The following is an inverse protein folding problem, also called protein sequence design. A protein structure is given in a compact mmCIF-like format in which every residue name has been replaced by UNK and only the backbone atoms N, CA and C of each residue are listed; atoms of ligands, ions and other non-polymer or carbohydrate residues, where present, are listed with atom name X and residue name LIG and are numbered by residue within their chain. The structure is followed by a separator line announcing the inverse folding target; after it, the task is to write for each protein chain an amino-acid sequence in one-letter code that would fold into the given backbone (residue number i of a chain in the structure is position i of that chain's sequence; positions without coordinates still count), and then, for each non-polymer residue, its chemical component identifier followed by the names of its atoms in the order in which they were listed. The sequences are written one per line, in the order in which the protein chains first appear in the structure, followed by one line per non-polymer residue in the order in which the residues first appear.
data_IF_716855716885
#
_entry.id   IF_716855716885
#
_cell.length_a   1.000
_cell.length_b   1.000
_cell.length_c   1.000
_cell.angle_alpha   90.00
_cell.angle_beta   90.00
_cell.angle_gamma   90.00
#
_symmetry.space_group_name_H-M   'P 1'
#
loop_
_entity.id
_entity.type
_entity.pdbx_description
1 polymer ?
#
# COMPACT_ATOMS: atom_id res chain seq x y z
N UNK A 1 -13.65 -28.18 0.67
CA UNK A 1 -12.70 -27.80 -0.53
C UNK A 1 -13.38 -26.78 -0.83
N UNK A 2 -13.36 -24.98 -0.21
CA UNK A 2 -14.02 -23.98 -1.12
C UNK A 2 -12.91 -23.04 -1.23
N UNK A 3 -13.02 -22.35 -2.49
CA UNK A 3 -11.91 -21.87 -3.40
C UNK A 3 -11.74 -20.34 -2.77
N UNK A 4 -10.28 -20.15 -1.71
CA UNK A 4 -9.49 -19.04 -1.49
C UNK A 4 -9.03 -19.22 -3.10
N UNK A 5 -9.97 -18.34 -4.20
CA UNK A 5 -8.87 -17.68 -5.26
C UNK A 5 -7.90 -16.63 -5.00
N UNK A 6 -6.26 -17.03 -5.25
CA UNK A 6 -5.59 -15.93 -5.38
C UNK A 6 -6.51 -14.86 -6.04
N UNK A 7 -6.43 -13.66 -5.20
CA UNK A 7 -6.70 -12.21 -5.09
C UNK A 7 -5.65 -12.21 -6.80
N UNK A 8 -5.77 -11.59 -7.98
CA UNK A 8 -4.59 -11.53 -8.74
C UNK A 8 -3.97 -10.78 -8.13
N UNK A 9 -2.36 -10.80 -7.78
CA UNK A 9 -1.37 -9.89 -7.45
C UNK A 9 -1.62 -8.91 -8.02
N UNK A 10 -2.04 -7.93 -7.95
CA UNK A 10 -2.10 -6.55 -8.95
C UNK A 10 -0.95 -5.86 -8.84
N UNK A 11 -0.39 -5.82 -9.97
CA UNK A 11 1.04 -5.56 -10.61
C UNK A 11 1.29 -4.52 -10.01
N UNK A 12 1.94 -4.23 -8.73
CA UNK A 12 2.29 -3.65 -7.77
C UNK A 12 2.92 -2.05 -8.35
N UNK A 13 1.70 -1.34 -8.84
CA UNK A 13 1.64 -0.09 -9.24
C UNK A 13 1.27 1.14 -8.33
N UNK A 14 1.61 2.74 -8.47
CA UNK A 14 1.58 3.35 -7.87
C UNK A 14 0.21 4.34 -8.38
N UNK A 15 -0.41 4.94 -7.29
CA UNK A 15 -1.76 5.80 -7.83
C UNK A 15 -0.72 7.06 -7.82
N UNK A 16 -0.76 7.78 -9.21
CA UNK A 16 -0.14 9.38 -9.15
C UNK A 16 -1.34 10.30 -8.38
N UNK A 17 -1.11 11.46 -7.52
CA UNK A 17 -1.47 12.26 -7.19
C UNK A 17 -2.64 12.98 -8.43
N UNK A 18 -2.66 12.51 -9.68
CA UNK A 18 -3.64 13.19 -11.11
C UNK A 18 -4.39 11.87 -10.99
N UNK A 19 -4.18 10.96 -10.29
CA UNK A 19 -5.31 9.40 -10.37
C UNK A 19 -5.03 8.76 -10.95
N UNK A 20 -3.73 8.83 -11.62
CA UNK A 20 -3.55 7.48 -12.36
C UNK A 20 -2.85 6.34 -11.97
N UNK A 21 -3.07 5.49 -11.84
CA UNK A 21 -2.11 4.38 -12.07
C UNK A 21 -0.89 3.75 -12.70
N UNK A 22 0.46 3.61 -12.00
CA UNK A 22 1.32 3.47 -13.12
C UNK A 22 1.98 2.40 -12.51
N UNK A 23 3.11 1.92 -13.44
CA UNK A 23 4.19 0.77 -13.31
C UNK A 23 5.32 1.54 -13.39
N UNK A 24 5.50 2.39 -14.00
CA UNK A 24 7.20 2.62 -14.13
C UNK A 24 7.23 3.94 -12.77
N UNK A 25 8.51 4.40 -13.42
CA UNK A 25 8.95 5.15 -12.34
C UNK A 25 8.09 6.71 -12.41
N UNK A 26 7.76 7.12 -13.36
CA UNK A 26 7.07 8.36 -14.05
C UNK A 26 5.74 7.57 -14.00
N UNK A 27 4.58 8.55 -13.87
CA UNK A 27 3.45 9.14 -13.98
C UNK A 27 3.47 9.19 -15.67
N UNK A 28 2.30 8.51 -16.65
CA UNK A 28 2.65 7.97 -17.67
C UNK A 28 1.43 9.67 -18.22
N UNK A 29 0.45 9.98 -17.10
CA UNK A 29 -0.34 11.15 -17.51
C UNK A 29 0.39 12.33 -17.45
N UNK A 30 0.79 12.53 -15.95
CA UNK A 30 1.54 13.90 -15.59
C UNK A 30 3.44 14.15 -15.73
N UNK A 31 3.70 12.84 -16.16
CA UNK A 31 5.36 12.68 -15.51
C UNK A 31 5.43 13.12 -14.46
N UNK A 32 5.13 12.92 -13.14
CA UNK A 32 5.23 13.08 -12.32
C UNK A 32 6.17 11.74 -11.75
N UNK A 33 7.27 12.03 -10.64
CA UNK A 33 7.53 10.79 -10.03
C UNK A 33 7.20 10.01 -9.40
N UNK A 34 7.77 8.79 -8.93
CA UNK A 34 6.89 8.01 -8.36
C UNK A 34 7.33 8.42 -7.03
N UNK A 35 6.50 8.91 -6.02
CA UNK A 35 6.92 8.59 -4.47
C UNK A 35 7.73 7.61 -4.14
N UNK A 36 9.19 8.15 -3.93
CA UNK A 36 10.21 7.85 -3.49
C UNK A 36 9.79 6.78 -1.99
N UNK A 37 8.95 7.51 -1.70
CA UNK A 37 8.98 6.59 -0.20
C UNK A 37 7.28 6.23 -0.14
N UNK A 38 6.91 5.41 -0.35
CA UNK A 38 5.68 4.86 0.48
C UNK A 38 6.03 5.09 1.91
N UNK A 39 4.52 5.36 2.10
CA UNK A 39 4.23 5.89 3.68
C UNK A 39 4.71 4.46 4.72
N UNK A 40 5.38 4.42 5.43
CA UNK A 40 5.72 2.64 6.04
C UNK A 40 4.96 3.21 7.33
N UNK A 41 3.40 2.56 7.29
CA UNK A 41 2.65 1.89 8.12
C UNK A 41 3.54 1.06 9.05
N UNK A 42 3.27 1.78 10.38
CA UNK A 42 3.63 0.82 11.48
C UNK A 42 2.54 1.04 12.23
N UNK A 43 1.70 -0.08 12.52
CA UNK A 43 1.16 -0.12 13.69
C UNK A 43 1.20 0.21 15.65
N UNK A 44 1.06 0.89 15.95
CA UNK A 44 1.04 1.88 16.92
C UNK A 44 0.72 0.47 18.10
N UNK A 45 -0.04 -0.31 17.92
CA UNK A 45 -0.44 -0.81 19.15
C UNK A 45 0.58 -2.14 18.84
N UNK A 46 0.94 -2.64 18.14
CA UNK A 46 2.04 -3.98 17.84
C UNK A 46 3.23 -3.79 17.30
N UNK A 47 3.58 -2.83 16.66
CA UNK A 47 4.91 -2.39 15.88
C UNK A 47 4.68 -3.21 14.48
N UNK A 48 3.84 -4.30 14.18
CA UNK A 48 4.28 -4.93 12.33
C UNK A 48 3.92 -3.16 11.67
N UNK A 49 5.04 -3.99 10.82
CA UNK A 49 5.15 -3.14 9.63
C UNK A 49 4.80 -3.89 8.16
N UNK A 50 4.09 -3.17 7.66
CA UNK A 50 3.61 -3.89 6.01
C UNK A 50 4.93 -4.53 5.29
N UNK A 51 4.99 -5.32 4.53
CA UNK A 51 5.98 -5.93 4.09
C UNK A 51 5.51 -5.31 1.98
N UNK A 52 4.88 -4.38 2.12
CA UNK A 52 4.44 -4.15 0.99
C UNK A 52 3.80 -2.71 1.43
N UNK A 53 4.89 -1.73 1.34
CA UNK A 53 4.23 -0.48 1.95
C UNK A 53 3.65 0.58 0.78
N UNK A 54 3.50 0.15 -0.05
CA UNK A 54 2.37 0.64 -1.50
C UNK A 54 1.03 0.32 -1.17
N UNK A 55 0.71 -1.17 -0.69
CA UNK A 55 -0.67 -1.84 -0.64
C UNK A 55 -0.69 -2.13 1.03
N UNK A 56 -0.43 -1.42 2.12
CA UNK A 56 -0.70 -1.98 3.24
C UNK A 56 -2.20 -2.07 3.71
N UNK A 57 -2.65 -3.42 4.39
CA UNK A 57 -4.08 -3.89 4.68
C UNK A 57 -4.64 -2.67 5.55
N UNK A 58 -6.11 -2.84 5.40
CA UNK A 58 -6.63 -1.54 5.90
C UNK A 58 -6.86 -1.94 7.93
N UNK A 59 -6.30 -2.96 8.00
CA UNK A 59 -6.37 -3.69 9.64
C UNK A 59 -5.36 -4.17 9.55
N UNK A 60 -4.43 -3.75 10.62
CA UNK A 60 -3.52 -4.79 11.08
C UNK A 60 -3.61 -6.31 11.33
N UNK A 61 -2.76 -6.79 11.04
CA UNK A 61 -3.04 -8.71 10.62
C UNK A 61 -2.21 -8.98 11.86
N UNK A 62 -2.00 -8.31 13.19
CA UNK A 62 -1.34 -8.90 14.29
C UNK A 62 -2.67 -8.70 15.38
N UNK A 63 -2.73 -7.52 15.13
CA UNK A 63 -3.96 -7.09 16.62
C UNK A 63 -4.78 -6.94 16.43
N UNK A 64 -5.36 -6.58 14.54
CA UNK A 64 -6.82 -5.89 13.96
C UNK A 64 -6.81 -4.60 14.10
N UNK A 65 -6.16 -4.01 14.34
CA UNK A 65 -6.07 -2.29 15.09
C UNK A 65 -6.52 -1.73 13.42
N UNK A 66 -7.01 -1.11 12.86
CA UNK A 66 -7.33 -0.26 12.22
C UNK A 66 -5.91 0.81 11.28
N UNK A 67 -5.06 0.85 10.23
CA UNK A 67 -4.72 1.80 10.53
C UNK A 67 -5.26 2.71 9.62
N UNK A 68 -4.90 3.94 10.57
CA UNK A 68 -5.22 5.25 10.34
C UNK A 68 -4.13 6.41 10.48
N UNK A 69 -4.25 7.35 9.98
CA UNK A 69 -3.58 8.85 9.81
C UNK A 69 -2.90 8.78 10.82
N UNK A 70 -2.60 7.71 12.33
CA UNK A 70 -1.97 7.65 13.16
C UNK A 70 -0.62 7.51 13.37
N UNK A 71 -1.08 6.08 12.25
CA UNK A 71 0.26 4.88 12.12
C UNK A 71 0.90 5.12 10.95
N UNK A 72 0.40 6.48 10.52
CA UNK A 72 1.66 7.03 9.28
C UNK A 72 2.81 7.41 9.59
N UNK A 73 4.09 6.77 9.43
CA UNK A 73 5.32 6.60 10.32
C UNK A 73 5.90 7.64 8.91
#
# INVERSE_FOLDING_TARGET
MECGSPKPEEPAGWTCSCGTLNQGKFCMNCGAKKPEGAPLYRCDKCGWQPEDPYHPPKFCPECGDIFDENDIQ
#
